data_IF_535156668035
#
_entry.id   IF_535156668035
#
_cell.length_a   1.000
_cell.length_b   1.000
_cell.length_c   1.000
_cell.angle_alpha   90.00
_cell.angle_beta   90.00
_cell.angle_gamma   90.00
#
_symmetry.space_group_name_H-M   'P 1'
#
loop_
_entity.id
_entity.type
_entity.pdbx_description
1 polymer ?
#
# COMPACT_ATOMS: atom_id res chain seq x y z
N UNK A 1 -21.81 41.98 29.81
CA UNK A 1 -20.70 41.99 28.80
C UNK A 1 -20.45 41.08 27.69
N UNK A 2 -19.80 41.44 26.30
CA UNK A 2 -20.11 40.47 24.94
C UNK A 2 -19.78 38.88 25.08
N UNK A 3 -20.61 38.38 23.51
CA UNK A 3 -19.87 37.18 23.09
C UNK A 3 -20.66 35.90 23.77
N UNK A 4 -21.40 34.96 22.70
CA UNK A 4 -21.32 35.12 21.58
C UNK A 4 -20.75 33.72 20.91
N UNK A 5 -21.67 32.64 21.02
CA UNK A 5 -21.40 31.59 20.46
C UNK A 5 -22.38 30.69 20.69
N UNK A 6 -23.25 30.52 19.11
CA UNK A 6 -23.65 29.80 19.50
C UNK A 6 -23.83 27.87 19.68
N UNK A 7 -24.09 27.55 20.53
CA UNK A 7 -24.26 25.71 20.59
C UNK A 7 -25.52 25.62 19.33
N UNK A 8 -24.55 25.50 18.47
CA UNK A 8 -25.64 24.81 17.05
C UNK A 8 -25.48 23.33 17.20
N UNK A 9 -27.11 22.76 17.48
CA UNK A 9 -27.43 21.43 17.30
C UNK A 9 -26.77 20.26 16.60
N UNK A 10 -26.70 19.65 17.25
CA UNK A 10 -26.95 17.96 16.83
C UNK A 10 -27.77 17.70 15.04
N UNK A 11 -27.71 18.27 14.28
CA UNK A 11 -28.06 18.28 12.97
C UNK A 11 -26.91 17.05 12.26
N UNK A 12 -27.15 15.69 11.94
CA UNK A 12 -26.34 14.61 10.82
C UNK A 12 -26.89 15.08 9.56
N UNK A 13 -25.65 15.78 9.54
CA UNK A 13 -25.16 15.94 7.94
C UNK A 13 -25.80 15.06 6.95
N UNK A 14 -27.06 15.29 6.52
CA UNK A 14 -27.53 14.47 4.99
C UNK A 14 -26.07 14.83 4.17
N UNK A 15 -25.64 13.33 4.25
CA UNK A 15 -24.17 13.47 3.18
C UNK A 15 -24.82 13.38 1.66
N UNK A 16 -25.45 14.50 1.37
CA UNK A 16 -25.56 14.84 -0.16
C UNK A 16 -24.75 14.65 -1.11
N UNK A 17 -25.25 13.53 -1.79
CA UNK A 17 -24.67 13.62 -3.18
C UNK A 17 -23.97 14.36 -3.79
N UNK A 18 -24.42 15.65 -3.53
CA UNK A 18 -23.86 17.18 -4.56
C UNK A 18 -22.58 17.38 -3.80
N UNK A 19 -22.51 17.63 -2.62
CA UNK A 19 -21.44 17.80 -1.32
C UNK A 19 -20.37 16.95 -1.63
N UNK A 20 -20.90 15.43 -1.87
CA UNK A 20 -19.69 14.56 -2.10
C UNK A 20 -18.95 14.73 -3.90
N UNK A 21 -20.14 15.00 -4.49
CA UNK A 21 -18.66 15.81 -5.78
C UNK A 21 -18.53 16.70 -5.85
N UNK A 22 -18.70 17.74 -5.19
CA UNK A 22 -18.27 19.15 -4.57
C UNK A 22 -16.49 18.88 -4.46
N UNK A 23 -17.11 17.86 -3.12
CA UNK A 23 -15.44 17.37 -2.52
C UNK A 23 -14.68 16.08 -3.51
N UNK A 24 -15.10 15.28 -3.58
CA UNK A 24 -14.36 14.98 -5.03
C UNK A 24 -13.83 15.20 -6.15
N UNK A 25 -14.35 16.30 -6.82
CA UNK A 25 -14.09 17.45 -7.82
C UNK A 25 -13.02 18.22 -7.38
N UNK A 26 -13.07 18.66 -5.94
CA UNK A 26 -11.60 19.53 -5.13
C UNK A 26 -10.74 18.55 -5.04
N UNK A 27 -11.14 16.85 -4.71
CA UNK A 27 -9.59 16.66 -4.41
C UNK A 27 -8.80 15.97 -5.88
N UNK A 28 -10.30 16.02 -7.03
CA UNK A 28 -9.44 15.39 -7.63
C UNK A 28 -8.80 16.75 -8.79
N UNK A 29 -9.12 17.91 -8.53
CA UNK A 29 -8.56 19.15 -8.69
C UNK A 29 -6.83 19.66 -8.41
N UNK A 30 -6.83 18.50 -7.16
CA UNK A 30 -5.54 18.44 -6.35
C UNK A 30 -4.37 17.92 -7.38
N UNK A 31 -3.58 18.53 -7.87
CA UNK A 31 -2.68 17.88 -9.39
C UNK A 31 -1.61 16.93 -8.16
N UNK A 32 -1.34 17.45 -7.43
CA UNK A 32 -0.40 16.64 -6.24
C UNK A 32 -1.49 15.17 -6.06
N UNK A 33 -2.87 15.16 -5.78
CA UNK A 33 -3.14 13.74 -5.43
C UNK A 33 -3.09 13.18 -6.46
N UNK A 34 -3.72 13.74 -7.73
CA UNK A 34 -4.03 13.15 -9.17
C UNK A 34 -3.03 12.38 -9.32
N UNK A 35 -1.39 12.97 -9.65
CA UNK A 35 -0.19 12.54 -9.89
C UNK A 35 0.05 11.41 -9.35
N UNK A 36 0.22 11.29 -7.95
CA UNK A 36 0.28 10.28 -7.02
C UNK A 36 -0.59 9.18 -7.02
N UNK A 37 -1.75 9.28 -6.98
CA UNK A 37 -2.81 8.61 -7.18
C UNK A 37 -3.03 7.64 -8.39
N UNK A 38 -2.08 8.18 -9.50
CA UNK A 38 -2.22 7.52 -11.34
C UNK A 38 -0.98 6.93 -10.74
N UNK A 39 0.65 7.76 -10.34
CA UNK A 39 1.70 6.75 -9.97
C UNK A 39 1.63 5.94 -9.17
N UNK A 40 0.69 5.48 -8.17
CA UNK A 40 0.38 4.70 -7.35
C UNK A 40 -0.54 3.46 -8.39
N UNK A 41 -1.55 3.78 -8.99
CA UNK A 41 -2.60 2.75 -10.02
C UNK A 41 -0.80 2.16 -11.18
N UNK A 42 -0.44 2.92 -11.32
CA UNK A 42 0.60 2.15 -12.39
C UNK A 42 1.84 1.08 -11.56
N UNK A 43 2.12 1.97 -10.32
CA UNK A 43 2.88 1.02 -9.30
C UNK A 43 1.94 -0.53 -9.03
N UNK A 44 0.59 -0.21 -8.88
CA UNK A 44 -0.25 -1.56 -8.73
C UNK A 44 0.01 -2.53 -10.04
N UNK A 45 -0.66 -1.99 -11.15
CA UNK A 45 -0.37 -2.89 -12.41
C UNK A 45 1.03 -3.52 -12.64
N UNK A 46 1.98 -2.73 -12.71
CA UNK A 46 3.57 -3.37 -12.33
C UNK A 46 3.83 -4.40 -11.17
N UNK A 47 3.01 -4.27 -10.12
CA UNK A 47 3.62 -5.37 -9.07
C UNK A 47 2.17 -6.26 -8.84
N UNK A 48 1.10 -5.93 -9.86
CA UNK A 48 0.09 -7.71 -10.21
C UNK A 48 0.47 -8.80 -10.50
N UNK A 49 1.41 -8.73 -11.58
CA UNK A 49 2.05 -10.37 -12.38
C UNK A 49 2.95 -10.18 -11.42
N UNK A 50 3.62 -10.25 -10.36
CA UNK A 50 4.57 -10.18 -9.36
C UNK A 50 4.03 -11.01 -8.42
N UNK A 51 2.94 -11.03 -8.11
CA UNK A 51 1.90 -11.59 -6.71
C UNK A 51 1.28 -12.66 -7.71
N UNK A 52 1.13 -12.89 -8.77
CA UNK A 52 -0.07 -13.50 -9.41
C UNK A 52 0.94 -15.09 -9.84
N UNK A 53 2.29 -14.41 -10.08
CA UNK A 53 3.32 -15.52 -10.44
C UNK A 53 4.00 -16.29 -9.33
N UNK A 54 4.28 -15.14 -7.94
CA UNK A 54 4.71 -15.72 -6.40
C UNK A 54 4.29 -16.79 -6.40
N UNK A 55 3.08 -16.99 -6.05
CA UNK A 55 2.21 -18.96 -5.72
C UNK A 55 2.61 -19.92 -6.42
N UNK A 56 2.96 -19.11 -7.67
CA UNK A 56 3.09 -20.53 -8.65
C UNK A 56 4.63 -20.76 -9.02
N UNK A 57 5.76 -19.72 -8.30
CA UNK A 57 6.68 -19.87 -8.79
C UNK A 57 7.07 -20.58 -7.41
N UNK A 58 6.50 -20.72 -6.21
CA UNK A 58 6.97 -21.27 -4.66
C UNK A 58 6.67 -22.58 -5.17
N UNK A 59 5.37 -23.09 -5.70
CA UNK A 59 4.62 -24.44 -6.12
C UNK A 59 5.88 -24.71 -6.84
N UNK A 60 6.21 -24.36 -8.13
CA UNK A 60 7.52 -25.25 -8.83
C UNK A 60 8.75 -25.47 -8.28
N UNK A 61 9.13 -24.68 -7.08
CA UNK A 61 10.52 -24.35 -6.71
C UNK A 61 10.94 -25.40 -5.82
N UNK A 62 9.74 -25.57 -5.30
CA UNK A 62 10.09 -26.01 -3.52
C UNK A 62 9.17 -27.04 -3.69
N UNK A 63 8.37 -27.80 -4.88
CA UNK A 63 7.86 -28.88 -5.11
C UNK A 63 6.62 -29.44 -4.21
N UNK A 64 5.77 -27.93 -3.57
CA UNK A 64 5.26 -27.89 -3.05
C UNK A 64 3.65 -28.14 -2.99
N UNK A 65 2.80 -29.14 -3.11
CA UNK A 65 1.53 -28.87 -3.23
C UNK A 65 0.67 -27.42 -3.12
N UNK A 66 -0.33 -27.60 -4.22
CA UNK A 66 -0.56 -25.92 -4.56
C UNK A 66 -1.38 -25.53 -3.18
N UNK A 67 -2.00 -26.29 -2.58
CA UNK A 67 -2.52 -26.06 -1.04
C UNK A 67 -1.39 -24.82 -0.36
N UNK A 68 -0.27 -26.41 0.11
CA UNK A 68 1.39 -25.32 0.82
C UNK A 68 1.18 -24.40 0.54
N UNK A 69 1.80 -24.16 -0.90
CA UNK A 69 2.22 -23.04 -1.74
C UNK A 69 1.50 -21.90 -1.39
N UNK A 70 0.06 -21.85 -1.14
CA UNK A 70 -0.84 -20.61 -1.29
C UNK A 70 -0.93 -20.34 0.38
N UNK A 71 -0.85 -21.58 1.46
CA UNK A 71 -1.37 -21.03 2.83
C UNK A 71 0.42 -20.39 2.67
N UNK A 72 1.08 -20.87 2.51
CA UNK A 72 2.51 -20.02 3.03
C UNK A 72 2.78 -18.55 2.15
N UNK A 73 2.54 -18.48 1.32
CA UNK A 73 2.33 -17.16 0.77
C UNK A 73 0.76 -16.16 1.16
N UNK A 74 -0.32 -16.75 1.37
CA UNK A 74 -1.36 -16.34 1.95
C UNK A 74 -1.35 -15.55 3.50
N UNK A 75 -1.14 -16.26 4.08
CA UNK A 75 -0.45 -16.24 5.50
C UNK A 75 0.59 -14.82 5.91
N UNK A 76 1.44 -15.47 5.24
CA UNK A 76 2.79 -14.48 5.17
C UNK A 76 2.04 -12.96 4.67
N UNK A 77 1.43 -12.71 3.79
CA UNK A 77 0.50 -11.25 3.26
C UNK A 77 0.02 -11.16 4.06
N UNK A 78 -1.08 -11.54 4.94
CA UNK A 78 -1.85 -11.05 6.29
C UNK A 78 -1.35 -10.92 6.86
N UNK A 79 -0.01 -11.70 7.70
CA UNK A 79 0.30 -11.30 9.16
C UNK A 79 1.10 -9.98 8.80
N UNK A 80 1.75 -10.13 7.64
CA UNK A 80 2.97 -8.55 7.67
C UNK A 80 1.80 -6.90 7.23
N UNK A 81 0.47 -7.71 6.44
CA UNK A 81 -0.19 -6.57 6.34
C UNK A 81 -1.29 -5.87 7.20
N UNK A 82 -1.38 -7.47 8.23
CA UNK A 82 -1.80 -6.92 9.69
C UNK A 82 -0.90 -6.10 10.57
N UNK A 83 0.30 -6.59 10.66
CA UNK A 83 1.01 -5.19 11.36
C UNK A 83 1.14 -4.12 11.19
N UNK A 84 1.33 -4.16 9.34
CA UNK A 84 1.53 -2.96 8.77
C UNK A 84 0.30 -1.78 9.34
N UNK A 85 -1.09 -2.43 9.30
CA UNK A 85 -1.99 -1.46 9.06
C UNK A 85 -2.25 -1.28 10.95
N UNK A 86 -1.74 -2.55 11.62
CA UNK A 86 -1.93 -1.71 12.76
C UNK A 86 -0.98 -0.72 12.89
N UNK A 87 0.21 -1.04 13.12
CA UNK A 87 1.31 0.26 12.79
C UNK A 87 1.05 1.30 12.26
N UNK A 88 0.61 1.73 11.06
CA UNK A 88 0.05 2.37 10.63
C UNK A 88 -1.41 3.42 11.21
N UNK A 89 -1.79 2.44 12.20
CA UNK A 89 -3.14 3.07 12.67
C UNK A 89 -2.75 4.11 14.15
N UNK A 90 -1.80 3.50 14.60
CA UNK A 90 -1.37 3.87 16.10
C UNK A 90 -0.86 4.75 15.44
N UNK A 91 0.01 5.27 14.75
CA UNK A 91 0.96 5.88 14.09
C UNK A 91 0.16 7.66 13.59
N UNK A 92 -0.75 7.27 12.81
CA UNK A 92 -1.43 8.55 12.45
C UNK A 92 -2.38 8.69 13.77
N UNK A 93 -2.84 7.95 14.18
CA UNK A 93 -3.49 8.61 15.98
C UNK A 93 -2.72 9.18 16.71
N UNK A 94 -1.45 8.99 16.93
CA UNK A 94 -0.97 9.25 17.88
C UNK A 94 0.01 11.32 16.70
N UNK A 95 0.12 10.91 15.64
CA UNK A 95 0.86 12.36 14.68
C UNK A 95 -0.06 13.02 14.31
N UNK A 96 -1.17 12.50 14.04
CA UNK A 96 -2.36 13.39 13.66
C UNK A 96 -1.82 14.76 12.43
N UNK A 97 -1.41 13.70 11.05
CA UNK A 97 -0.35 14.20 9.93
C UNK A 97 -1.31 15.56 9.62
N UNK A 98 -0.53 16.20 9.05
CA UNK A 98 -1.47 17.62 8.17
C UNK A 98 -1.23 17.32 6.70
N UNK A 99 -2.19 17.51 5.82
CA UNK A 99 -2.49 16.83 4.80
C UNK A 99 -0.82 17.41 3.78
N UNK A 100 -0.30 18.07 4.04
CA UNK A 100 0.94 18.53 3.40
C UNK A 100 1.55 17.24 4.29
N UNK A 101 2.09 16.92 5.14
CA UNK A 101 2.76 15.73 6.21
C UNK A 101 2.55 14.33 4.88
N UNK A 102 1.17 13.82 4.85
CA UNK A 102 0.62 12.95 4.35
C UNK A 102 1.03 12.75 2.58
N UNK A 103 1.35 14.18 1.90
CA UNK A 103 1.90 13.77 0.64
C UNK A 103 3.10 14.15 0.77
N UNK A 104 3.64 14.38 1.54
CA UNK A 104 5.45 14.29 2.26
C UNK A 104 5.59 12.34 1.83
N UNK A 105 4.81 12.00 2.88
CA UNK A 105 4.92 10.61 3.48
C UNK A 105 4.80 9.55 2.47
N UNK A 106 3.78 9.89 1.35
CA UNK A 106 3.98 8.94 0.09
C UNK A 106 5.08 9.12 -0.69
N UNK A 107 5.96 10.49 -1.00
CA UNK A 107 7.08 10.40 -1.56
C UNK A 107 8.32 9.59 -0.73
N UNK A 108 8.28 9.32 0.38
CA UNK A 108 9.17 8.81 0.86
C UNK A 108 8.80 7.25 0.81
N UNK A 109 7.53 6.77 1.22
CA UNK A 109 7.21 5.14 0.79
C UNK A 109 7.58 4.80 -0.89
N UNK A 110 7.47 5.68 -1.71
CA UNK A 110 7.95 5.05 -2.90
C UNK A 110 9.41 5.38 -3.23
N UNK A 111 10.00 6.33 -2.56
CA UNK A 111 11.35 5.66 -2.30
C UNK A 111 12.19 4.55 -1.49
N UNK A 112 11.50 4.39 -0.03
CA UNK A 112 11.50 3.15 0.13
C UNK A 112 11.19 2.09 -0.70
N UNK A 113 10.14 1.98 -1.22
CA UNK A 113 9.87 0.80 -2.16
C UNK A 113 10.73 0.49 -3.21
N UNK A 114 11.33 1.69 -3.92
CA UNK A 114 12.48 1.45 -4.67
C UNK A 114 13.42 0.88 -4.44
N UNK A 115 14.17 1.71 -2.88
CA UNK A 115 14.96 0.58 -2.55
C UNK A 115 15.07 -0.69 -2.47
N UNK A 116 13.88 -0.80 -1.56
CA UNK A 116 13.51 -2.10 -1.50
C UNK A 116 14.02 -3.24 -2.68
N UNK A 117 12.73 -2.80 -3.55
CA UNK A 117 13.36 -3.23 -5.00
C UNK A 117 14.66 -3.85 -5.29
N UNK A 118 15.28 -2.26 -5.55
CA UNK A 118 16.45 -2.52 -5.81
C UNK A 118 17.56 -3.46 -5.14
N UNK A 119 17.63 -3.23 -3.72
CA UNK A 119 18.04 -4.63 -2.54
C UNK A 119 17.88 -6.14 -3.09
N UNK A 120 16.29 -6.02 -3.21
CA UNK A 120 16.02 -7.42 -3.12
C UNK A 120 17.07 -7.84 -4.55
N UNK A 121 16.54 -7.35 -5.49
CA UNK A 121 17.33 -7.58 -7.10
C UNK A 121 18.99 -7.75 -6.68
N UNK A 122 19.77 -6.82 -5.76
CA UNK A 122 20.81 -7.50 -5.46
C UNK A 122 21.07 -8.31 -4.53
N UNK A 123 20.09 -8.42 -3.64
CA UNK A 123 20.22 -9.81 -2.90
C UNK A 123 19.86 -11.26 -4.02
N UNK A 124 18.95 -11.15 -5.17
CA UNK A 124 19.09 -11.81 -6.07
C UNK A 124 19.79 -12.34 -6.27
N UNK A 125 21.48 -11.89 -6.19
CA UNK A 125 22.85 -12.38 -6.80
C UNK A 125 23.49 -13.21 -5.66
N UNK A 126 23.33 -14.29 -5.13
CA UNK A 126 24.27 -15.11 -4.63
C UNK A 126 23.54 -16.64 -4.38
N UNK A 127 22.31 -16.82 -4.97
CA UNK A 127 21.71 -18.22 -4.70
C UNK A 127 20.95 -18.89 -6.25
N UNK A 128 22.01 -18.04 -7.30
CA UNK A 128 21.92 -18.76 -8.55
C UNK A 128 22.86 -19.77 -8.68
N UNK A 129 23.27 -20.50 -7.42
CA UNK A 129 23.47 -22.41 -7.85
C UNK A 129 22.31 -23.14 -8.39
N UNK A 130 22.07 -22.64 -8.95
CA UNK A 130 21.46 -23.57 -9.95
C UNK A 130 22.39 -24.06 -11.41
N UNK A 131 23.51 -24.25 -11.20
CA UNK A 131 25.03 -25.21 -11.46
C UNK A 131 24.57 -26.68 -10.92
N UNK A 132 23.60 -27.27 -9.96
CA UNK A 132 23.17 -28.04 -9.31
C UNK A 132 21.73 -29.11 -10.59
N UNK A 133 21.40 -28.47 -11.18
CA UNK A 133 20.60 -28.74 -11.94
C UNK A 133 20.87 -29.52 -13.38
N UNK A 134 21.83 -29.14 -14.21
CA UNK A 134 22.47 -29.61 -15.19
C UNK A 134 23.13 -30.83 -15.14
N UNK A 135 23.57 -31.55 -14.00
CA UNK A 135 24.27 -32.89 -13.38
C UNK A 135 23.10 -33.82 -12.55
N UNK A 136 22.60 -33.90 -13.66
CA UNK A 136 21.67 -35.54 -13.05
C UNK A 136 21.15 -35.87 -14.38
#
# INVERSE_FOLDING_TARGET
MASGGTVDDDLDPQVSFEDLKVTIKRLLTNKAYVFNNAANVFYMFGYMPYFLFQSKYIEIQYRLTPSQANMVTGSTSLVFSALGLLVAGAVIQRIKPNSRQLAGWNIVTSILTSCGIVFYAYLGCNNLNNTAIVSK
#
